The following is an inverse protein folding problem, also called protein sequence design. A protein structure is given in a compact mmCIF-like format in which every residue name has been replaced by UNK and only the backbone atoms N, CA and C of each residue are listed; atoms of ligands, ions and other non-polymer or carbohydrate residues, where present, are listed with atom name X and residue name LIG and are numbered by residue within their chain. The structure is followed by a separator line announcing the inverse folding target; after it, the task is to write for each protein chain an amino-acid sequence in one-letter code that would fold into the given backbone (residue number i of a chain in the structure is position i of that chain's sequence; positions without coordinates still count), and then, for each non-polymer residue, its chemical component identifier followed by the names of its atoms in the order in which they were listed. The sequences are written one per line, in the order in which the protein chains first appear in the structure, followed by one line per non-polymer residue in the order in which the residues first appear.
data_IF_946829989048
#
_entry.id   IF_946829989048
#
_cell.length_a   1.000
_cell.length_b   1.000
_cell.length_c   1.000
_cell.angle_alpha   90.00
_cell.angle_beta   90.00
_cell.angle_gamma   90.00
#
_symmetry.space_group_name_H-M   'P 1'
#
loop_
_entity.id
_entity.type
_entity.pdbx_description
1 polymer ?
#
# COMPACT_ATOMS: atom_id res chain seq x y z
N UNK A 1 0.61 -5.47 -4.73
CA UNK A 1 1.99 -4.91 -4.69
C UNK A 1 1.71 -4.26 -6.17
N UNK A 2 1.99 -5.51 -7.17
CA UNK A 2 2.25 -4.73 -8.17
C UNK A 2 1.30 -3.62 -9.16
N UNK A 3 0.07 -3.68 -9.00
CA UNK A 3 -0.99 -2.86 -9.31
C UNK A 3 -1.15 -1.52 -8.40
N UNK A 4 -0.85 -1.67 -7.04
CA UNK A 4 -0.37 -0.63 -6.61
C UNK A 4 1.00 0.40 -6.99
N UNK A 5 1.99 -0.67 -7.40
CA UNK A 5 3.27 0.00 -8.07
C UNK A 5 3.01 0.85 -9.27
N UNK A 6 2.76 0.42 -10.32
CA UNK A 6 2.28 0.92 -11.52
C UNK A 6 1.32 2.22 -11.26
N UNK A 7 0.12 2.28 -10.70
CA UNK A 7 -0.82 3.16 -10.30
C UNK A 7 0.37 4.07 -9.81
N UNK A 8 0.99 3.73 -8.36
CA UNK A 8 1.67 5.32 -8.05
C UNK A 8 2.74 5.81 -8.54
N UNK A 9 3.29 5.04 -10.04
CA UNK A 9 4.19 5.62 -10.89
C UNK A 9 3.56 6.27 -11.88
N UNK A 10 2.43 5.60 -12.32
CA UNK A 10 1.61 6.66 -13.26
C UNK A 10 0.80 7.76 -12.70
N UNK A 11 0.93 7.76 -11.57
CA UNK A 11 0.10 9.09 -11.09
C UNK A 11 0.98 9.93 -10.71
N UNK A 12 2.19 9.77 -10.16
CA UNK A 12 3.92 10.57 -10.31
C UNK A 12 4.14 10.89 -11.63
N UNK A 13 3.90 10.57 -12.78
CA UNK A 13 4.05 11.37 -14.38
C UNK A 13 3.13 12.03 -14.44
N UNK A 14 1.89 11.93 -14.13
CA UNK A 14 1.16 12.61 -14.32
C UNK A 14 0.92 13.93 -13.88
N UNK A 15 1.15 14.01 -12.58
CA UNK A 15 0.97 15.12 -11.74
C UNK A 15 2.46 15.66 -11.84
N UNK A 16 3.92 15.24 -12.54
CA UNK A 16 4.88 16.29 -12.59
C UNK A 16 5.10 16.55 -13.79
N UNK A 17 4.33 16.32 -14.68
CA UNK A 17 4.85 16.25 -16.22
C UNK A 17 4.56 17.53 -16.89
N UNK A 18 4.27 18.70 -15.98
CA UNK A 18 4.46 19.79 -16.81
C UNK A 18 4.90 20.78 -15.49
N UNK A 19 5.72 20.16 -14.49
CA UNK A 19 6.95 21.35 -13.59
C UNK A 19 7.96 20.85 -13.59
N UNK A 20 9.13 21.77 -12.84
CA UNK A 20 10.41 21.30 -12.92
C UNK A 20 10.92 19.64 -12.73
N UNK A 21 10.10 19.11 -12.37
CA UNK A 21 10.34 18.02 -11.71
C UNK A 21 10.12 16.92 -12.52
N UNK A 22 9.87 17.39 -13.91
CA UNK A 22 9.13 16.33 -15.13
C UNK A 22 10.60 15.55 -15.47
N UNK A 23 11.74 15.67 -15.22
CA UNK A 23 12.77 15.43 -15.23
C UNK A 23 13.32 14.27 -14.42
N UNK A 24 12.85 14.67 -13.47
CA UNK A 24 13.44 13.87 -12.01
C UNK A 24 12.53 12.49 -11.86
N UNK A 25 13.99 11.39 -12.30
CA UNK A 25 13.70 10.03 -12.41
C UNK A 25 13.32 10.06 -10.76
N UNK A 26 11.89 9.28 -10.95
CA UNK A 26 11.25 8.48 -9.82
C UNK A 26 11.46 7.14 -9.87
N UNK A 27 12.65 6.73 -8.10
CA UNK A 27 13.04 5.62 -8.33
C UNK A 27 12.69 5.16 -7.08
N UNK A 28 12.31 3.79 -7.27
CA UNK A 28 12.26 2.77 -5.76
C UNK A 28 10.53 2.30 -5.86
N UNK A 29 10.55 1.27 -4.60
CA UNK A 29 9.33 0.12 -4.56
C UNK A 29 8.72 0.83 -3.51
N UNK A 30 9.27 2.13 -2.97
CA UNK A 30 8.09 2.70 -1.85
C UNK A 30 6.27 3.26 -2.06
N UNK A 31 7.22 3.31 -3.14
CA UNK A 31 4.87 3.59 -3.70
C UNK A 31 3.92 2.10 -3.66
N UNK A 32 4.67 0.98 -4.38
CA UNK A 32 3.76 -0.30 -4.42
C UNK A 32 3.91 -0.52 -2.59
N UNK A 33 4.67 -0.33 -1.63
CA UNK A 33 4.59 -0.60 0.13
C UNK A 33 3.79 0.26 0.46
N UNK A 34 3.77 1.55 -0.06
CA UNK A 34 2.38 2.40 0.45
C UNK A 34 1.21 2.19 0.10
N UNK A 35 0.89 1.39 -1.60
CA UNK A 35 -0.22 0.69 -1.17
C UNK A 35 -0.41 -0.80 -0.60
N UNK A 36 1.01 -1.28 -0.27
CA UNK A 36 0.57 -2.62 0.72
C UNK A 36 -0.68 -1.98 2.04
N UNK A 37 0.55 -0.99 2.83
CA UNK A 37 0.20 0.00 3.71
C UNK A 37 -1.66 0.28 4.02
N UNK A 38 -1.83 0.75 2.44
CA UNK A 38 -3.36 1.15 2.83
C UNK A 38 -4.21 -0.44 2.48
N UNK A 39 -3.65 -1.04 1.58
CA UNK A 39 -4.42 -2.49 1.78
C UNK A 39 -4.23 -3.49 3.17
N UNK A 40 -3.21 -3.17 4.10
CA UNK A 40 -3.30 -3.82 5.47
C UNK A 40 -4.26 -2.78 6.36
N UNK A 41 -4.26 -1.70 5.90
CA UNK A 41 -5.63 -0.69 6.70
C UNK A 41 -6.91 -1.22 6.53
N UNK A 42 -7.25 -1.58 5.43
CA UNK A 42 -8.78 -2.19 5.02
C UNK A 42 -8.57 -3.28 5.73
N UNK A 43 -7.99 -4.48 5.24
CA UNK A 43 -8.34 -5.36 5.23
C UNK A 43 -7.75 -6.02 7.07
N UNK A 44 -6.95 -5.16 7.82
CA UNK A 44 -6.65 -5.50 9.14
C UNK A 44 -6.30 -4.44 10.36
N UNK A 45 -7.60 -3.04 10.17
CA UNK A 45 -7.32 -2.15 10.64
C UNK A 45 -7.07 -2.12 12.57
N UNK A 46 -7.32 -2.98 13.12
CA UNK A 46 -7.54 -3.42 14.58
C UNK A 46 -6.56 -4.09 14.81
N UNK A 47 -5.36 -4.88 14.24
CA UNK A 47 -4.64 -5.24 14.37
C UNK A 47 -3.31 -4.70 15.17
N UNK A 48 -2.51 -4.53 16.62
CA UNK A 48 -1.63 -4.52 16.41
C UNK A 48 -0.77 -4.41 15.93
N UNK A 49 0.51 -3.59 15.51
CA UNK A 49 1.62 -3.65 15.55
C UNK A 49 2.91 -2.69 16.20
N UNK A 50 3.72 -3.88 16.02
CA UNK A 50 4.93 -3.17 17.03
C UNK A 50 5.45 -2.18 16.05
N UNK A 51 5.84 -0.78 16.88
CA UNK A 51 6.34 0.16 15.89
C UNK A 51 7.31 0.81 17.29
N UNK A 52 8.72 0.91 16.86
CA UNK A 52 9.90 1.12 17.27
C UNK A 52 10.05 2.93 17.31
N UNK A 53 9.91 3.61 17.55
CA UNK A 53 9.89 4.97 18.03
C UNK A 53 11.28 5.08 19.25
N UNK A 54 12.22 5.43 18.43
CA UNK A 54 13.75 5.71 18.87
C UNK A 54 14.07 4.65 19.37
N UNK A 55 14.02 4.16 20.90
CA UNK A 55 14.26 3.03 21.37
C UNK A 55 13.45 2.50 22.26
N UNK A 56 12.14 2.76 21.79
CA UNK A 56 10.81 2.17 23.03
C UNK A 56 9.83 1.30 21.95
N UNK A 57 9.66 0.18 21.95
CA UNK A 57 8.43 -0.46 21.15
C UNK A 57 7.10 -0.43 21.88
N UNK A 58 6.36 0.21 21.08
CA UNK A 58 5.06 0.32 21.45
C UNK A 58 4.22 -0.04 20.60
N UNK A 59 3.40 -0.97 21.38
CA UNK A 59 2.07 -1.72 20.89
C UNK A 59 0.82 -0.74 20.28
N UNK A 60 0.57 -0.53 19.18
CA UNK A 60 -0.09 0.54 18.69
C UNK A 60 -1.31 -0.27 17.56
N UNK A 61 -2.85 -0.11 17.80
CA UNK A 61 -3.26 -0.59 16.70
C UNK A 61 -3.02 -0.10 15.35
N UNK A 62 -3.55 -0.73 14.13
CA UNK A 62 -2.27 -0.60 12.66
C UNK A 62 -3.36 0.57 12.00
N UNK A 63 -4.53 1.17 12.26
CA UNK A 63 -4.85 2.54 11.76
C UNK A 63 -4.21 3.40 12.15
N UNK A 64 -3.50 3.60 13.36
CA UNK A 64 -2.82 4.48 14.03
C UNK A 64 -1.48 4.44 13.34
N UNK A 65 -0.95 3.40 13.13
CA UNK A 65 0.56 3.63 12.62
C UNK A 65 0.56 4.03 11.30
N UNK A 66 -0.50 3.12 10.62
CA UNK A 66 -0.44 3.35 9.10
C UNK A 66 -1.15 5.31 8.86
N UNK A 67 -1.86 5.43 9.66
CA UNK A 67 -2.08 6.62 9.67
C UNK A 67 -1.64 8.13 9.42
N UNK A 68 -0.25 8.17 10.98
CA UNK A 68 0.48 8.87 11.18
C UNK A 68 1.29 8.86 9.89
N UNK A 69 1.74 7.34 9.40
CA UNK A 69 2.68 7.38 8.37
C UNK A 69 1.65 8.50 6.80
N UNK A 70 0.99 7.84 6.68
CA UNK A 70 0.11 8.67 5.52
C UNK A 70 -0.04 9.86 5.47
N UNK A 71 -0.41 10.31 6.77
CA UNK A 71 -0.71 11.98 7.16
C UNK A 71 1.17 12.61 7.19
N UNK A 72 2.01 11.98 7.41
CA UNK A 72 3.38 12.59 7.24
C UNK A 72 3.65 12.73 5.45
N UNK A 73 3.56 11.33 4.81
CA UNK A 73 3.46 11.53 3.44
C UNK A 73 2.67 12.67 2.84
N UNK A 74 1.61 12.75 3.08
CA UNK A 74 0.62 14.65 3.00
C UNK A 74 1.39 15.38 3.46
N UNK A 75 1.38 15.90 4.57
CA UNK A 75 2.17 17.03 4.98
C UNK A 75 3.74 17.29 4.05
N UNK A 76 4.79 15.99 4.00
CA UNK A 76 5.89 16.70 3.74
C UNK A 76 5.46 16.52 2.21
N UNK A 77 4.94 16.32 1.50
CA UNK A 77 4.21 16.31 -0.21
C UNK A 77 3.89 17.63 -0.35
N UNK A 78 3.01 18.34 0.60
CA UNK A 78 2.44 19.73 0.53
C UNK A 78 3.86 20.77 1.22
N UNK A 79 4.83 20.82 1.40
CA UNK A 79 6.05 21.24 1.90
C UNK A 79 7.30 20.98 0.71
N UNK A 80 8.02 22.33 0.89
CA UNK A 80 9.26 21.82 0.38
C UNK A 80 10.16 21.35 0.76
N UNK A 81 9.73 21.02 1.69
CA UNK A 81 11.18 20.39 2.94
C UNK A 81 11.63 18.55 2.59
N UNK A 82 10.79 18.12 1.27
CA UNK A 82 11.34 17.45 1.01
C UNK A 82 11.61 16.41 -0.22
N UNK A 83 12.98 17.12 -0.01
CA UNK A 83 13.96 17.09 -1.24
C UNK A 83 14.12 15.46 -2.12
N UNK A 84 13.87 15.31 -3.20
CA UNK A 84 13.86 14.25 -3.75
C UNK A 84 13.33 12.79 -3.45
N UNK A 85 12.02 13.10 -2.47
CA UNK A 85 11.03 12.00 -2.48
C UNK A 85 9.84 12.18 -3.55
N UNK A 86 9.12 11.27 -3.76
CA UNK A 86 8.19 11.25 -4.79
C UNK A 86 7.10 10.81 -3.99
N UNK A 87 6.61 11.68 -3.26
CA UNK A 87 5.40 11.83 -2.42
C UNK A 87 3.93 11.56 -2.84
N UNK A 88 3.63 12.37 -3.83
CA UNK A 88 2.92 12.01 -4.69
C UNK A 88 2.45 10.51 -5.36
N UNK A 89 3.70 9.61 -5.35
CA UNK A 89 3.70 8.39 -5.44
C UNK A 89 2.87 7.49 -4.64
N UNK A 90 4.07 8.06 -3.21
CA UNK A 90 3.50 7.34 -2.31
C UNK A 90 2.01 7.72 -1.45
N UNK A 91 1.32 8.46 -1.95
CA UNK A 91 0.03 9.19 -1.56
C UNK A 91 -0.74 7.95 -2.60
N UNK A 92 -0.54 8.33 -4.30
CA UNK A 92 -1.44 7.37 -5.02
C UNK A 92 -1.32 6.48 -4.59
N UNK A 93 -0.15 5.50 -4.37
CA UNK A 93 0.06 3.93 -4.11
C UNK A 93 -0.71 3.53 -2.53
N UNK A 94 -0.87 4.71 -1.75
CA UNK A 94 -1.17 4.10 -0.91
C UNK A 94 -3.31 3.95 -0.96
N UNK A 95 -3.67 5.16 -1.73
CA UNK A 95 -5.06 5.30 -2.39
C UNK A 95 -5.16 4.06 -3.01
N UNK A 96 -4.50 3.33 -3.79
CA UNK A 96 -4.96 2.49 -4.61
C UNK A 96 -5.10 1.04 -3.86
N UNK A 97 -4.06 1.48 -3.00
CA UNK A 97 -4.16 0.12 -1.90
C UNK A 97 -5.35 0.07 -0.87
N UNK A 98 -6.00 1.26 -0.41
CA UNK A 98 -7.32 1.18 0.02
C UNK A 98 -8.48 0.69 -1.04
N UNK A 99 -8.33 0.99 -2.46
CA UNK A 99 -9.28 0.69 -3.54
C UNK A 99 -9.41 -0.94 -3.75
N UNK A 100 -7.84 -1.60 -4.03
CA UNK A 100 -7.59 -2.41 -4.39
C UNK A 100 -7.88 -3.89 -3.37
N UNK A 101 -7.84 -3.62 -2.39
CA UNK A 101 -7.34 -4.61 -1.25
C UNK A 101 -8.60 -5.30 -1.37
N UNK A 102 -9.71 -4.68 -1.22
CA UNK A 102 -10.97 -5.83 -0.78
C UNK A 102 -11.37 -6.69 -2.37
N UNK A 103 -11.53 -6.15 -3.37
CA UNK A 103 -11.91 -6.65 -4.63
C UNK A 103 -10.46 -7.98 -4.74
N UNK A 104 -9.15 -7.59 -4.20
CA UNK A 104 -7.88 -8.63 -4.95
C UNK A 104 -8.23 -9.90 -3.75
N UNK A 105 -8.86 -9.32 -2.53
CA UNK A 105 -8.80 -10.47 -1.17
C UNK A 105 -9.72 -11.74 -1.75
N UNK A 106 -11.11 -11.19 -1.96
CA UNK A 106 -12.36 -11.28 -2.43
C UNK A 106 -12.37 -12.77 -3.30
N UNK A 107 -11.27 -12.54 -4.53
CA UNK A 107 -10.83 -12.77 -5.54
C UNK A 107 -9.84 -14.18 -4.82
N UNK A 108 -8.70 -13.97 -4.13
CA UNK A 108 -8.29 -14.89 -3.92
C UNK A 108 -8.76 -15.95 -2.99
N UNK A 109 -9.92 -15.73 -1.58
CA UNK A 109 -10.42 -16.22 -1.21
C UNK A 109 -10.99 -17.42 -1.96
N UNK A 110 -11.55 -17.22 -3.03
CA UNK A 110 -12.96 -18.12 -3.68
C UNK A 110 -11.67 -18.86 -4.22
N UNK A 111 -10.57 -18.32 -4.81
CA UNK A 111 -9.93 -19.58 -5.74
C UNK A 111 -9.37 -20.02 -4.66
N UNK A 112 -9.46 -19.99 -3.37
CA UNK A 112 -8.57 -20.67 -2.35
C UNK A 112 -9.54 -21.86 -2.02
N UNK A 113 -11.24 -21.57 -1.59
CA UNK A 113 -12.18 -22.68 -1.52
C UNK A 113 -12.43 -23.37 -2.72
N UNK A 114 -12.13 -22.94 -3.89
CA UNK A 114 -11.86 -23.70 -4.94
C UNK A 114 -10.96 -24.72 -5.31
N UNK A 115 -10.28 -24.60 -4.64
CA UNK A 115 -8.86 -25.42 -4.99
C UNK A 115 -8.73 -26.69 -3.70
N UNK A 116 -9.48 -26.46 -2.40
CA UNK A 116 -9.83 -26.75 -1.67
C UNK A 116 -10.83 -27.80 -1.92
N UNK A 117 -12.14 -27.30 -2.40
CA UNK A 117 -13.43 -28.50 -2.85
C UNK A 117 -12.61 -28.99 -4.43
N UNK A 118 -12.17 -28.89 -4.91
CA UNK A 118 -11.59 -29.93 -6.05
C UNK A 118 -10.52 -30.70 -5.36
N UNK A 119 -9.65 -30.68 -4.83
CA UNK A 119 -8.49 -31.44 -4.33
C UNK A 119 -9.29 -32.93 -3.27
N UNK A 120 -10.63 -31.99 -2.43
CA UNK A 120 -11.39 -32.74 -1.73
C UNK A 120 -12.04 -34.10 -2.57
N UNK A 121 -12.72 -33.25 -3.61
CA UNK A 121 -13.05 -34.26 -4.68
C UNK A 121 -12.44 -35.49 -4.92
N UNK A 122 -11.08 -35.25 -5.51
CA UNK A 122 -10.15 -36.19 -5.77
C UNK A 122 -9.63 -37.13 -5.46
N UNK A 123 -9.65 -36.95 -3.68
CA UNK A 123 -9.41 -37.85 -2.77
C UNK A 123 -10.44 -38.18 -1.92
N UNK A 124 -11.76 -38.06 -2.07
CA UNK A 124 -12.57 -38.63 -1.49
C UNK A 124 -13.66 -38.88 -2.85
N UNK A 125 -12.96 -40.04 -3.73
CA UNK A 125 -14.18 -40.52 -4.83
C UNK A 125 -14.28 -41.52 -4.40
N UNK A 126 -15.47 -42.57 -4.87
CA UNK A 126 -16.69 -43.35 -4.29
C UNK A 126 -15.53 -44.51 -3.91
#
# INVERSE_FOLDING_TARGET
YLAAGVLASLAFVVLNAQGDEAMTPCLGASGAISGVLGGYLVLHPNRRVSVILIRIIMDVPGYVAVGIYFLMQVVLGLSDAGGGVAYSAHVAGFIAGLVLAKPLSDRDVRRQADQLVTFRKRHQGP
#
